data_IF_508998560080
#
_entry.id   IF_508998560080
#
_cell.length_a   1.000
_cell.length_b   1.000
_cell.length_c   1.000
_cell.angle_alpha   90.00
_cell.angle_beta   90.00
_cell.angle_gamma   90.00
#
_symmetry.space_group_name_H-M   'P 1'
#
loop_
_entity.id
_entity.type
_entity.pdbx_description
1 polymer ?
#
# COMPACT_ATOMS: atom_id res chain seq x y z
N UNK A 1 -20.77 -61.97 9.68
CA UNK A 1 -22.20 -62.39 9.81
C UNK A 1 -22.83 -62.16 11.12
N UNK A 2 -23.47 -61.13 11.07
CA UNK A 2 -24.76 -61.05 11.39
C UNK A 2 -25.73 -59.56 11.08
N UNK A 3 -27.00 -59.72 10.34
CA UNK A 3 -27.40 -58.65 10.20
C UNK A 3 -28.98 -57.93 11.24
N UNK A 4 -29.12 -56.81 11.49
CA UNK A 4 -29.72 -56.11 12.68
C UNK A 4 -31.00 -55.64 11.72
N UNK A 5 -32.26 -56.10 11.30
CA UNK A 5 -33.14 -55.22 10.75
C UNK A 5 -33.66 -54.25 12.12
N UNK A 6 -33.62 -52.85 12.01
CA UNK A 6 -34.75 -52.28 12.52
C UNK A 6 -36.38 -52.14 11.79
N UNK A 7 -37.54 -52.40 12.17
CA UNK A 7 -39.08 -52.02 11.52
C UNK A 7 -39.27 -50.64 11.83
N UNK A 8 -40.10 -50.29 10.91
CA UNK A 8 -40.53 -49.22 10.91
C UNK A 8 -42.47 -49.07 11.87
N UNK A 9 -42.39 -48.65 12.71
CA UNK A 9 -43.90 -48.49 13.06
C UNK A 9 -44.45 -47.50 12.94
N UNK A 10 -45.60 -46.98 12.60
CA UNK A 10 -46.88 -46.56 11.98
C UNK A 10 -47.11 -46.12 13.85
N UNK A 11 -47.46 -44.51 14.02
CA UNK A 11 -48.80 -44.61 14.33
C UNK A 11 -49.32 -42.62 14.17
N UNK A 12 -50.59 -42.97 14.27
CA UNK A 12 -51.86 -41.84 13.68
C UNK A 12 -52.67 -41.12 14.27
N UNK A 13 -52.62 -40.12 14.47
CA UNK A 13 -53.38 -39.17 14.65
C UNK A 13 -54.19 -38.79 16.02
N UNK A 14 -54.13 -37.14 16.46
CA UNK A 14 -55.09 -36.52 17.16
C UNK A 14 -55.04 -35.24 16.53
N UNK A 15 -55.85 -34.61 16.25
CA UNK A 15 -56.28 -33.44 15.74
C UNK A 15 -56.81 -32.37 17.17
N UNK A 16 -56.66 -31.15 17.73
CA UNK A 16 -56.59 -30.59 18.62
C UNK A 16 -56.61 -29.02 18.22
N UNK A 17 -57.57 -28.26 17.63
CA UNK A 17 -57.56 -26.86 17.51
C UNK A 17 -57.52 -25.96 18.64
N UNK A 18 -56.31 -25.43 18.84
CA UNK A 18 -56.32 -23.93 19.77
C UNK A 18 -55.46 -23.26 18.91
N UNK A 19 -56.30 -22.03 18.90
CA UNK A 19 -56.15 -20.76 18.05
C UNK A 19 -55.40 -20.20 19.29
N UNK A 20 -53.73 -19.55 18.82
CA UNK A 20 -53.02 -18.80 19.47
C UNK A 20 -52.97 -17.15 18.48
N UNK A 21 -53.54 -16.38 18.80
CA UNK A 21 -53.38 -14.69 18.44
C UNK A 21 -51.85 -15.04 18.24
N UNK A 22 -50.82 -14.85 17.28
CA UNK A 22 -49.55 -14.14 17.20
C UNK A 22 -49.37 -12.84 16.83
N UNK A 23 -49.52 -12.52 18.55
CA UNK A 23 -48.84 -11.21 18.38
C UNK A 23 -47.22 -10.82 17.81
N UNK A 24 -47.82 -10.10 16.66
CA UNK A 24 -46.53 -9.83 15.08
C UNK A 24 -45.58 -8.98 16.01
N UNK A 25 -44.15 -9.02 16.95
CA UNK A 25 -43.21 -8.63 17.47
C UNK A 25 -42.55 -7.54 16.05
N UNK A 26 -42.73 -6.07 16.49
CA UNK A 26 -41.77 -5.38 15.35
C UNK A 26 -40.51 -6.15 14.92
N UNK A 27 -40.30 -6.66 13.80
CA UNK A 27 -38.75 -7.06 13.68
C UNK A 27 -37.64 -6.04 13.65
N UNK A 28 -37.18 -5.81 14.40
CA UNK A 28 -35.67 -4.90 14.15
C UNK A 28 -35.09 -5.61 12.79
N UNK A 29 -35.41 -5.01 11.86
CA UNK A 29 -34.57 -4.77 10.57
C UNK A 29 -33.62 -4.34 10.86
N UNK A 30 -32.51 -4.97 11.43
CA UNK A 30 -30.97 -4.68 11.21
C UNK A 30 -30.77 -4.39 9.69
N UNK A 31 -30.38 -2.90 9.29
CA UNK A 31 -30.03 -2.42 7.89
C UNK A 31 -28.54 -3.13 7.39
N UNK A 32 -28.39 -4.29 7.23
CA UNK A 32 -27.53 -4.94 6.66
C UNK A 32 -26.55 -3.80 5.52
N UNK A 33 -25.54 -3.68 6.62
CA UNK A 33 -24.88 -2.91 5.54
C UNK A 33 -24.17 -3.39 4.62
N UNK A 34 -24.44 -2.57 3.45
CA UNK A 34 -24.16 -3.68 1.93
C UNK A 34 -22.74 -3.32 2.42
N UNK A 35 -21.89 -4.90 2.09
CA UNK A 35 -20.74 -5.19 2.16
C UNK A 35 -20.23 -4.73 1.00
N UNK A 36 -19.38 -3.76 0.84
CA UNK A 36 -18.33 -3.43 -0.08
C UNK A 36 -18.05 -4.24 -0.75
N UNK A 37 -17.88 -4.64 -1.98
CA UNK A 37 -16.77 -5.81 -2.59
C UNK A 37 -15.68 -5.74 -2.10
N UNK A 38 -15.38 -6.76 -1.87
CA UNK A 38 -13.87 -6.99 -1.58
C UNK A 38 -13.15 -7.03 -2.25
N UNK A 39 -12.04 -5.63 -2.14
CA UNK A 39 -11.06 -5.48 -2.74
C UNK A 39 -10.07 -5.89 -2.40
N UNK A 40 -8.76 -5.83 -3.39
CA UNK A 40 -7.23 -6.29 -2.98
C UNK A 40 -6.68 -5.21 -3.33
N UNK A 41 -5.67 -4.79 -2.25
CA UNK A 41 -4.82 -3.89 -2.07
C UNK A 41 -2.81 -4.69 -1.96
N UNK A 42 -2.16 -3.30 -2.44
CA UNK A 42 -1.14 -4.08 -2.80
C UNK A 42 -0.21 -2.60 -2.18
N UNK A 43 0.46 -2.13 -1.10
CA UNK A 43 1.37 -1.26 -0.93
C UNK A 43 2.74 -1.55 -0.60
N UNK A 44 3.23 -0.57 -1.80
CA UNK A 44 4.79 -0.15 -1.42
C UNK A 44 5.23 0.50 -0.92
N UNK A 45 5.67 0.09 0.14
CA UNK A 45 6.98 1.13 1.04
C UNK A 45 8.35 2.31 0.33
N UNK A 46 8.38 3.35 0.93
CA UNK A 46 9.10 4.26 0.99
C UNK A 46 10.63 3.65 1.22
N UNK A 47 11.37 4.57 0.79
CA UNK A 47 12.51 4.80 0.72
C UNK A 47 13.36 4.19 2.26
N UNK A 48 14.30 4.00 3.02
CA UNK A 48 14.47 3.15 4.41
C UNK A 48 13.28 1.90 5.28
N UNK A 49 12.03 1.94 4.90
CA UNK A 49 11.05 1.08 4.93
C UNK A 49 10.80 -0.13 4.93
N UNK A 50 10.14 -1.32 5.81
CA UNK A 50 9.30 -2.31 5.36
C UNK A 50 8.22 -2.50 5.06
N UNK A 51 7.34 -3.29 5.05
CA UNK A 51 6.22 -3.32 4.76
C UNK A 51 5.70 -2.73 6.30
N UNK A 52 6.24 -3.28 7.47
CA UNK A 52 5.61 -2.94 8.95
C UNK A 52 5.38 -1.72 9.00
N UNK A 53 5.81 -0.18 8.10
CA UNK A 53 4.99 0.90 7.77
C UNK A 53 3.12 1.04 7.69
N UNK A 54 2.99 0.13 6.91
CA UNK A 54 1.94 0.09 6.68
C UNK A 54 0.76 -0.76 7.18
N UNK A 55 1.18 -1.34 8.54
CA UNK A 55 0.22 -2.51 9.71
C UNK A 55 -0.75 -1.53 10.23
N UNK A 56 -0.82 -0.77 10.83
CA UNK A 56 -1.60 0.31 10.79
C UNK A 56 -3.01 0.44 10.15
N UNK A 57 -2.81 0.71 8.91
CA UNK A 57 -3.97 0.62 7.58
C UNK A 57 -4.14 -0.82 7.03
N UNK A 58 -3.44 -1.50 6.94
CA UNK A 58 -3.13 -3.00 6.72
C UNK A 58 -4.42 -3.32 7.45
N UNK A 59 -4.44 -4.00 8.94
CA UNK A 59 -5.49 -3.85 9.90
C UNK A 59 -6.95 -3.19 9.59
N UNK A 60 -6.91 -2.25 8.97
CA UNK A 60 -8.16 -1.54 9.18
C UNK A 60 -9.21 -1.87 7.86
N UNK A 61 -8.10 -2.06 7.16
CA UNK A 61 -8.65 -2.16 5.70
C UNK A 61 -8.75 -3.90 5.60
N UNK A 62 -8.18 -5.01 6.18
CA UNK A 62 -8.45 -6.58 6.68
C UNK A 62 -10.00 -6.30 7.70
N UNK A 63 -9.62 -5.82 8.33
CA UNK A 63 -11.12 -5.95 9.30
C UNK A 63 -12.37 -5.17 8.06
N UNK A 64 -11.66 -4.75 7.81
CA UNK A 64 -13.21 -4.01 6.54
C UNK A 64 -12.88 -5.23 5.44
N UNK A 65 -12.70 -6.32 5.63
CA UNK A 65 -12.96 -7.77 4.69
C UNK A 65 -12.24 -7.47 3.53
N UNK A 66 -11.31 -6.61 3.15
CA UNK A 66 -9.96 -6.42 2.27
C UNK A 66 -9.06 -7.57 2.29
N UNK A 67 -8.64 -7.66 1.00
CA UNK A 67 -7.26 -8.11 0.61
C UNK A 67 -5.91 -7.43 0.90
N UNK A 68 -4.90 -7.33 2.32
CA UNK A 68 -4.14 -6.44 1.88
C UNK A 68 -2.79 -7.47 1.76
N UNK A 69 -1.77 -6.63 0.70
CA UNK A 69 -0.29 -6.87 0.87
C UNK A 69 0.82 -6.14 0.63
N UNK A 70 1.67 -5.70 1.41
CA UNK A 70 2.24 -5.07 2.26
C UNK A 70 3.93 -5.54 2.17
N UNK A 71 4.38 -6.18 0.78
CA UNK A 71 6.41 -6.89 1.15
C UNK A 71 6.77 -5.66 1.01
N UNK A 72 8.16 -6.17 2.16
CA UNK A 72 9.04 -5.81 1.91
C UNK A 72 10.15 -6.17 1.15
N UNK A 73 10.58 -4.59 0.14
CA UNK A 73 11.26 -4.73 -0.72
C UNK A 73 12.86 -5.36 -0.46
N UNK A 74 13.15 -6.01 -1.35
CA UNK A 74 14.61 -7.03 -0.99
C UNK A 74 16.08 -5.66 -0.63
N UNK A 75 16.36 -5.74 0.70
CA UNK A 75 17.06 -5.47 1.57
C UNK A 75 16.58 -4.64 2.31
N UNK A 76 15.46 -4.31 2.65
CA UNK A 76 14.71 -3.55 3.10
C UNK A 76 13.76 -4.31 4.58
N UNK A 77 13.60 -3.95 5.60
CA UNK A 77 13.07 -4.27 7.07
C UNK A 77 13.34 -5.80 7.23
N UNK A 78 12.47 -6.59 7.37
CA UNK A 78 12.64 -8.09 7.67
C UNK A 78 13.68 -8.55 6.67
N UNK A 79 13.49 -8.24 5.05
CA UNK A 79 14.55 -8.77 4.52
C UNK A 79 15.66 -7.90 4.44
N UNK A 80 16.23 -7.20 5.52
CA UNK A 80 17.36 -6.08 5.35
C UNK A 80 18.60 -7.23 4.99
N UNK A 81 18.46 -8.46 5.29
CA UNK A 81 19.77 -9.82 5.18
C UNK A 81 20.11 -9.83 3.85
N UNK A 82 19.36 -9.52 2.88
CA UNK A 82 19.28 -9.54 1.10
C UNK A 82 19.83 -8.21 0.95
N UNK A 83 20.30 -6.96 1.74
CA UNK A 83 20.91 -6.17 1.16
C UNK A 83 22.59 -6.36 0.62
N UNK A 84 22.67 -6.22 -1.04
CA UNK A 84 23.98 -6.28 -1.42
C UNK A 84 23.98 -5.28 -2.36
N UNK A 85 24.94 -5.23 -3.22
CA UNK A 85 25.31 -3.85 -4.15
C UNK A 85 24.88 -4.41 -5.87
N UNK A 86 24.01 -5.08 -5.60
CA UNK A 86 23.45 -5.91 -6.67
C UNK A 86 21.72 -5.51 -6.92
N UNK A 87 21.44 -4.77 -5.47
CA UNK A 87 20.07 -4.70 -5.40
C UNK A 87 20.00 -3.20 -6.14
N UNK A 88 18.87 -3.11 -7.02
CA UNK A 88 18.59 -2.16 -7.33
C UNK A 88 17.06 -1.88 -7.78
N UNK A 89 16.74 -0.50 -8.51
CA UNK A 89 15.67 -0.45 -8.99
C UNK A 89 14.52 -1.60 -9.75
N UNK A 90 15.12 -2.17 -10.80
CA UNK A 90 14.63 -3.34 -11.18
C UNK A 90 14.62 -4.42 -10.23
N UNK A 91 15.39 -4.62 -9.42
CA UNK A 91 15.43 -5.73 -8.34
C UNK A 91 14.05 -5.46 -7.62
N UNK A 92 13.85 -4.28 -7.04
CA UNK A 92 12.14 -3.84 -6.25
C UNK A 92 11.14 -3.92 -6.81
N UNK A 93 11.12 -3.57 -8.42
CA UNK A 93 10.29 -3.63 -9.18
C UNK A 93 9.74 -5.09 -9.62
N UNK A 94 10.70 -5.77 -9.65
CA UNK A 94 10.50 -7.11 -10.01
C UNK A 94 10.00 -8.40 -8.11
N UNK A 95 10.16 -7.79 -7.23
CA UNK A 95 9.42 -7.53 -6.24
C UNK A 95 8.17 -7.91 -5.90
N UNK A 96 7.47 -6.59 -6.48
CA UNK A 96 6.19 -6.22 -6.82
C UNK A 96 5.47 -6.91 -8.19
N UNK A 97 6.42 -6.94 -8.75
CA UNK A 97 5.77 -8.11 -10.23
C UNK A 97 5.76 -9.46 -9.75
N UNK A 98 6.41 -9.88 -9.07
CA UNK A 98 6.31 -11.00 -8.60
C UNK A 98 5.08 -11.36 -7.97
N UNK A 99 5.40 -10.20 -6.83
CA UNK A 99 4.17 -10.56 -5.65
C UNK A 99 2.65 -10.77 -6.59
N UNK A 100 2.32 -10.15 -7.40
CA UNK A 100 1.17 -9.73 -8.28
C UNK A 100 0.81 -10.85 -8.95
N UNK A 101 1.89 -11.59 -9.58
CA UNK A 101 1.59 -12.45 -10.65
C UNK A 101 1.76 -13.90 -10.00
N UNK A 102 2.82 -14.00 -8.26
CA UNK A 102 2.67 -15.55 -8.27
C UNK A 102 1.56 -15.52 -7.12
N UNK A 103 1.02 -14.50 -6.26
CA UNK A 103 -0.67 -14.42 -5.84
C UNK A 103 -1.45 -14.81 -6.37
N UNK A 104 -1.42 -14.23 -8.14
CA UNK A 104 -2.06 -14.31 -9.32
C UNK A 104 -3.64 -13.06 -8.91
N UNK A 105 -2.89 -11.64 -8.48
CA UNK A 105 -3.92 -11.01 -8.06
C UNK A 105 -4.36 -10.29 -9.17
N UNK A 106 -5.71 -10.03 -9.28
CA UNK A 106 -6.33 -9.14 -10.13
C UNK A 106 -6.98 -8.01 -9.17
N UNK A 107 -7.79 -7.01 -10.31
CA UNK A 107 -8.57 -5.80 -9.96
C UNK A 107 -7.84 -5.25 -8.57
N UNK A 108 -6.07 -4.95 -8.80
CA UNK A 108 -5.54 -4.69 -7.79
C UNK A 108 -5.71 -3.14 -7.51
N UNK A 109 -5.84 -2.59 -6.55
CA UNK A 109 -5.47 -0.97 -5.98
C UNK A 109 -3.77 -0.71 -5.66
N UNK A 110 -3.03 -0.34 -6.46
CA UNK A 110 -1.76 -0.70 -6.08
C UNK A 110 -1.29 1.22 -5.73
N UNK A 111 -0.94 0.55 -4.22
CA UNK A 111 -0.79 1.92 -3.72
C UNK A 111 0.55 2.52 -3.62
N UNK A 112 1.33 3.65 -3.75
CA UNK A 112 2.91 3.73 -3.98
C UNK A 112 2.92 4.60 -2.40
N UNK A 113 4.20 4.76 -1.72
CA UNK A 113 4.77 6.00 -0.95
C UNK A 113 5.86 6.16 -1.53
N UNK A 114 6.39 7.79 -1.49
CA UNK A 114 7.03 8.32 -1.41
C UNK A 114 8.56 7.75 -2.49
N UNK A 115 9.63 7.36 -2.42
CA UNK A 115 10.16 6.30 -3.17
C UNK A 115 9.80 5.19 -4.09
N UNK A 116 8.72 4.49 -3.64
CA UNK A 116 7.57 3.87 -4.44
C UNK A 116 7.22 3.97 -5.22
N UNK A 117 6.77 5.35 -5.68
CA UNK A 117 6.32 6.08 -7.09
C UNK A 117 7.48 5.62 -8.01
N UNK A 118 8.53 5.47 -7.65
CA UNK A 118 9.35 4.86 -8.96
C UNK A 118 9.04 3.32 -9.30
N UNK A 119 9.09 2.77 -8.04
CA UNK A 119 9.05 1.05 -8.02
C UNK A 119 7.59 0.85 -8.60
N UNK A 120 6.38 1.40 -7.77
CA UNK A 120 5.03 0.96 -8.93
C UNK A 120 4.92 1.72 -10.41
N UNK A 121 5.31 2.76 -10.94
CA UNK A 121 5.49 3.66 -12.22
C UNK A 121 6.22 1.79 -13.10
N UNK A 122 7.65 1.50 -12.63
CA UNK A 122 7.43 0.81 -13.14
C UNK A 122 7.51 -0.82 -13.27
N UNK A 123 6.73 -0.68 -12.37
CA UNK A 123 5.49 -2.48 -12.18
C UNK A 123 4.73 -2.45 -12.88
N UNK A 124 4.13 -1.25 -13.21
CA UNK A 124 2.72 -0.79 -13.79
C UNK A 124 3.60 -1.27 -15.46
N UNK A 125 4.28 -1.23 -16.16
CA UNK A 125 4.80 -1.54 -17.32
C UNK A 125 4.55 -3.04 -17.49
N UNK A 126 4.81 -3.97 -16.48
CA UNK A 126 4.33 -5.72 -16.70
C UNK A 126 3.10 -6.01 -15.99
N UNK A 127 2.72 -5.13 -15.25
CA UNK A 127 0.92 -6.01 -14.41
C UNK A 127 0.10 -4.79 -14.83
N UNK A 128 0.10 -3.92 -15.77
CA UNK A 128 -0.92 -2.56 -15.81
C UNK A 128 -2.91 -3.05 -16.21
N UNK A 129 -2.74 -4.40 -16.65
CA UNK A 129 -3.58 -5.06 -17.25
C UNK A 129 -4.46 -5.49 -15.70
N UNK A 130 -3.50 -5.81 -14.19
CA UNK A 130 -3.59 -6.13 -13.06
C UNK A 130 -4.19 -5.64 -12.55
N UNK A 131 -3.95 -4.01 -12.92
CA UNK A 131 -4.37 -3.01 -11.74
C UNK A 131 -5.41 -2.18 -12.21
N UNK A 132 -6.78 -2.03 -11.31
CA UNK A 132 -7.51 -1.13 -11.44
C UNK A 132 -7.43 -0.07 -10.90
N UNK A 133 -7.14 0.46 -10.16
CA UNK A 133 -6.72 1.84 -9.40
C UNK A 133 -5.21 1.78 -8.39
N UNK A 134 -4.95 3.05 -8.49
CA UNK A 134 -3.30 3.50 -7.97
C UNK A 134 -3.87 4.60 -7.22
N UNK A 135 -2.83 4.59 -6.14
CA UNK A 135 -2.77 5.99 -5.12
C UNK A 135 -1.19 5.75 -4.71
N UNK A 136 -0.50 7.03 -5.33
CA UNK A 136 0.27 8.07 -4.92
C UNK A 136 0.25 8.61 -4.03
N UNK A 137 0.57 8.24 -2.94
CA UNK A 137 0.41 8.60 -1.21
C UNK A 137 1.92 9.58 -1.17
N UNK A 138 1.87 11.05 -1.81
CA UNK A 138 3.14 11.60 -1.23
C UNK A 138 4.92 10.67 -1.65
N UNK A 139 4.16 10.89 -3.03
CA UNK A 139 4.88 9.98 -4.16
C UNK A 139 5.72 10.77 -5.14
N UNK A 140 7.13 10.14 -5.84
CA UNK A 140 7.37 10.23 -7.38
C UNK A 140 6.48 10.15 -8.04
N UNK A 141 6.62 10.84 -9.07
CA UNK A 141 5.86 10.37 -10.61
C UNK A 141 7.29 10.49 -12.22
N UNK A 142 7.63 9.90 -11.83
CA UNK A 142 9.50 9.78 -12.45
C UNK A 142 8.29 9.69 -14.32
N UNK A 143 9.32 10.65 -15.16
CA UNK A 143 9.45 9.96 -16.57
C UNK A 143 10.31 9.19 -17.19
N UNK A 144 10.67 8.56 -18.22
CA UNK A 144 11.41 7.68 -18.66
C UNK A 144 12.60 8.11 -18.48
N UNK A 145 13.74 7.14 -18.29
CA UNK A 145 15.05 7.95 -18.14
C UNK A 145 15.78 8.41 -16.56
N UNK A 146 14.39 9.11 -16.00
CA UNK A 146 15.01 9.66 -14.47
C UNK A 146 15.33 8.74 -13.48
N UNK A 147 15.98 9.08 -12.51
CA UNK A 147 16.86 7.86 -11.39
C UNK A 147 16.04 9.10 -10.23
N UNK A 148 16.20 8.18 -9.22
CA UNK A 148 15.72 8.53 -8.18
C UNK A 148 17.02 9.57 -7.21
N UNK A 149 18.00 9.81 -7.48
CA UNK A 149 19.26 10.58 -7.35
C UNK A 149 18.82 12.21 -7.82
N UNK A 150 18.13 12.05 -8.88
CA UNK A 150 17.66 13.29 -9.41
C UNK A 150 16.87 14.13 -9.05
N UNK A 151 16.54 13.66 -7.82
CA UNK A 151 15.06 14.59 -6.84
C UNK A 151 15.03 14.41 -5.22
N UNK A 152 16.44 13.93 -5.75
CA UNK A 152 17.37 13.88 -3.88
C UNK A 152 17.80 15.12 -3.33
N UNK A 153 17.20 15.35 -2.09
CA UNK A 153 17.83 16.32 -1.81
C UNK A 153 19.47 16.57 -1.03
N UNK A 154 19.90 17.48 -1.22
CA UNK A 154 21.34 17.54 -0.95
C UNK A 154 22.06 16.36 0.08
N UNK A 155 21.27 16.34 1.35
CA UNK A 155 21.80 15.59 2.52
C UNK A 155 21.34 13.76 2.04
N UNK A 156 20.73 13.55 1.09
CA UNK A 156 20.67 11.68 0.66
C UNK A 156 21.91 12.16 -0.39
N UNK A 157 21.94 13.17 -1.32
CA UNK A 157 22.93 13.26 -2.63
C UNK A 157 24.27 13.09 -1.57
N UNK A 158 24.32 13.80 -0.54
CA UNK A 158 26.21 13.26 0.24
C UNK A 158 25.91 11.91 0.50
N UNK A 159 24.68 11.17 1.15
CA UNK A 159 24.41 9.86 1.49
C UNK A 159 25.11 9.13 0.61
N UNK A 160 24.14 9.18 -0.35
CA UNK A 160 24.54 8.63 -2.10
C UNK A 160 26.02 8.60 -2.25
N UNK A 161 26.92 9.78 -2.46
CA UNK A 161 28.22 9.99 -3.02
C UNK A 161 29.41 9.60 -1.68
N UNK A 162 28.75 9.19 -0.39
CA UNK A 162 29.17 8.36 0.89
C UNK A 162 29.26 7.06 0.58
N UNK A 163 28.11 6.09 0.10
CA UNK A 163 28.24 5.28 -0.25
C UNK A 163 28.95 4.64 -1.12
N UNK A 164 28.84 5.36 -2.61
CA UNK A 164 29.56 5.26 -3.19
C UNK A 164 31.19 4.86 -3.30
N UNK A 165 31.90 6.06 -2.62
CA UNK A 165 33.06 6.31 -2.50
C UNK A 165 33.56 5.02 -1.61
N UNK A 166 32.91 4.71 -0.48
CA UNK A 166 33.07 3.72 0.56
C UNK A 166 32.81 2.29 0.12
N UNK A 167 32.29 2.06 -1.00
CA UNK A 167 31.65 0.79 -1.97
C UNK A 167 30.85 0.23 -0.66
N UNK A 168 29.91 0.75 -0.24
CA UNK A 168 28.81 0.58 0.54
C UNK A 168 27.46 -0.12 -0.24
N UNK A 169 27.27 -1.25 0.30
CA UNK A 169 25.36 -1.60 -0.48
C UNK A 169 24.80 -0.29 -0.41
N UNK A 170 24.32 -0.07 0.97
CA UNK A 170 23.26 1.01 1.16
C UNK A 170 23.84 2.11 1.89
N UNK A 171 22.58 3.09 1.05
CA UNK A 171 22.46 5.06 1.98
C UNK A 171 21.69 4.29 3.38
N UNK A 172 22.73 5.26 4.52
CA UNK A 172 22.26 5.08 5.28
C UNK A 172 20.71 6.28 6.20
N UNK A 173 19.73 6.10 6.28
CA UNK A 173 18.71 6.93 7.51
C UNK A 173 19.15 7.95 7.73
N UNK A 174 18.16 8.88 7.73
CA UNK A 174 18.48 9.87 8.58
C UNK A 174 18.31 9.19 10.30
N UNK A 175 19.29 9.43 11.20
CA UNK A 175 19.15 9.00 12.58
C UNK A 175 18.14 9.78 13.54
N UNK A 176 17.67 10.74 13.02
CA UNK A 176 16.29 11.38 13.70
C UNK A 176 15.40 12.27 12.94
N UNK A 177 14.24 11.71 12.58
CA UNK A 177 13.13 12.12 12.15
C UNK A 177 12.09 13.20 12.62
N UNK A 178 12.32 14.88 11.80
CA UNK A 178 11.51 15.90 12.68
C UNK A 178 9.84 15.27 12.16
N UNK A 179 9.38 16.22 13.01
CA UNK A 179 7.63 16.30 12.70
C UNK A 179 7.03 16.18 11.75
N UNK A 180 7.96 16.86 10.64
CA UNK A 180 7.09 16.84 9.12
C UNK A 180 7.07 15.76 8.53
N UNK A 181 7.98 14.63 9.53
CA UNK A 181 8.33 13.19 8.41
C UNK A 181 6.95 12.34 9.47
N UNK A 182 7.51 12.31 10.71
CA UNK A 182 6.74 11.26 11.63
C UNK A 182 6.58 12.20 12.86
N UNK A 183 5.11 12.02 13.64
CA UNK A 183 4.85 12.55 14.84
C UNK A 183 5.99 11.93 16.41
N UNK A 184 5.97 12.70 16.80
CA UNK A 184 6.72 12.69 18.10
C UNK A 184 6.54 11.11 18.94
N UNK A 185 4.73 10.75 19.19
CA UNK A 185 4.35 9.69 19.41
C UNK A 185 4.55 8.59 18.50
N UNK A 186 5.20 8.51 17.60
CA UNK A 186 5.52 7.28 16.73
C UNK A 186 7.26 7.42 16.51
N UNK A 187 7.86 8.53 16.39
CA UNK A 187 9.12 8.46 16.17
C UNK A 187 9.99 7.42 16.64
N UNK A 188 10.05 7.20 17.68
CA UNK A 188 11.38 5.87 18.41
C UNK A 188 11.27 4.67 17.56
N UNK A 189 9.65 4.70 17.44
CA UNK A 189 9.16 2.76 16.88
C UNK A 189 9.67 3.12 15.32
N UNK A 190 9.01 4.30 14.51
CA UNK A 190 9.57 4.48 13.25
C UNK A 190 11.20 4.66 13.48
N UNK A 191 12.31 5.16 14.28
CA UNK A 191 13.38 5.26 14.25
C UNK A 191 14.14 3.96 14.41
N UNK A 192 13.58 3.23 15.30
CA UNK A 192 13.81 1.67 15.40
C UNK A 192 13.75 0.54 14.78
N UNK A 193 13.01 0.79 13.27
CA UNK A 193 12.72 0.39 12.18
C UNK A 193 13.35 0.34 10.82
N UNK A 194 13.61 1.49 10.52
CA UNK A 194 14.46 2.15 9.51
C UNK A 194 15.91 1.17 9.43
N UNK A 195 16.03 0.51 7.89
CA UNK A 195 17.53 -0.11 7.60
C UNK A 195 18.14 0.57 6.17
N UNK A 196 19.54 0.19 6.24
CA UNK A 196 20.35 0.70 5.41
C UNK A 196 19.28 0.92 3.93
N UNK A 197 18.89 1.62 3.04
CA UNK A 197 18.36 1.48 1.51
C UNK A 197 19.54 1.29 0.45
N UNK A 198 19.06 -0.17 -0.34
CA UNK A 198 19.96 0.12 -1.39
C UNK A 198 21.03 1.03 -2.12
N UNK A 199 22.21 1.64 -2.22
CA UNK A 199 22.51 2.37 -3.46
C UNK A 199 22.23 2.40 -4.66
N UNK A 200 21.92 1.30 -5.55
CA UNK A 200 21.30 1.07 -6.84
C UNK A 200 20.37 1.49 -7.14
N UNK A 201 19.45 1.23 -6.38
CA UNK A 201 17.77 1.69 -6.55
C UNK A 201 18.30 3.52 -6.65
N UNK A 202 19.06 4.25 -6.15
CA UNK A 202 18.98 5.19 -6.48
C UNK A 202 19.85 6.08 -8.07
N UNK A 203 20.57 4.91 -8.42
CA UNK A 203 21.09 5.61 -9.38
C UNK A 203 21.02 4.62 -11.16
N UNK A 204 20.38 3.83 -10.83
CA UNK A 204 19.72 3.15 -11.73
C UNK A 204 18.48 4.31 -12.86
N UNK A 205 18.58 4.27 -13.65
CA UNK A 205 17.44 5.07 -14.69
C UNK A 205 16.20 4.02 -14.74
N UNK A 206 14.94 4.56 -14.59
CA UNK A 206 13.58 3.88 -14.69
C UNK A 206 13.84 4.27 -15.88
N UNK A 207 12.88 2.90 -16.55
CA UNK A 207 12.09 2.51 -18.02
C UNK A 207 10.66 2.59 -17.55
N UNK A 208 9.52 3.63 -18.52
CA UNK A 208 8.05 3.58 -18.17
C UNK A 208 7.21 4.24 -19.43
N UNK A 209 6.79 3.84 -20.15
CA UNK A 209 6.46 3.85 -21.37
C UNK A 209 5.24 4.47 -21.49
N UNK A 210 4.56 4.93 -20.02
CA UNK A 210 2.90 5.57 -19.99
C UNK A 210 2.13 4.45 -19.74
N UNK A 211 2.66 3.32 -19.09
CA UNK A 211 1.18 2.57 -18.38
C UNK A 211 0.43 3.03 -17.30
N UNK A 212 1.24 3.80 -16.25
CA UNK A 212 0.81 4.30 -15.19
C UNK A 212 -0.58 5.27 -15.70
N UNK A 213 -0.38 5.87 -17.24
CA UNK A 213 -1.54 7.39 -17.76
C UNK A 213 -2.72 6.08 -18.60
N UNK A 214 -2.70 5.36 -18.42
CA UNK A 214 -3.73 3.76 -18.84
C UNK A 214 -4.45 3.48 -17.81
N UNK A 215 -4.14 3.58 -16.52
CA UNK A 215 -4.94 2.97 -15.43
C UNK A 215 -6.06 4.01 -15.00
N UNK A 216 -6.72 3.14 -14.83
CA UNK A 216 -8.34 3.84 -15.17
C UNK A 216 -8.80 4.99 -14.00
N UNK A 217 -7.99 4.70 -12.94
CA UNK A 217 -8.52 5.22 -11.77
C UNK A 217 -7.02 5.50 -11.02
N UNK A 218 -6.83 7.04 -10.73
CA UNK A 218 -5.53 7.64 -10.38
C UNK A 218 -5.56 8.62 -9.55
N UNK A 219 -5.23 8.44 -8.00
CA UNK A 219 -5.16 9.18 -7.13
C UNK A 219 -3.77 9.63 -6.61
N UNK A 220 -3.63 11.18 -6.52
CA UNK A 220 -2.40 11.37 -5.71
C UNK A 220 -2.62 12.25 -4.52
N UNK A 221 -2.24 11.30 -3.41
CA UNK A 221 -2.69 12.37 -2.06
C UNK A 221 -1.32 13.23 -1.49
N UNK A 222 -1.23 13.90 -0.96
CA UNK A 222 -0.08 15.32 -0.97
C UNK A 222 -0.39 15.45 0.68
N UNK A 223 1.31 15.61 1.00
CA UNK A 223 1.42 15.38 2.71
C UNK A 223 2.09 16.90 2.87
N UNK A 224 1.71 18.05 2.73
CA UNK A 224 2.38 19.66 2.70
C UNK A 224 3.58 20.18 4.29
N UNK A 225 2.97 19.08 4.74
CA UNK A 225 4.09 19.35 6.00
C UNK A 225 5.09 18.63 5.61
N UNK A 226 5.39 17.52 4.84
CA UNK A 226 6.70 17.70 4.39
C UNK A 226 7.13 18.09 2.93
N UNK A 227 8.19 19.58 3.49
CA UNK A 227 8.64 19.96 2.04
C UNK A 227 9.70 19.14 1.30
N UNK A 228 8.79 19.33 -0.02
CA UNK A 228 9.55 18.31 -1.11
C UNK A 228 9.18 18.82 -2.59
N UNK A 229 9.60 19.53 -3.24
CA UNK A 229 9.59 20.19 -4.34
C UNK A 229 8.78 19.58 -4.98
N UNK A 230 9.60 18.51 -5.95
CA UNK A 230 8.94 17.40 -6.66
C UNK A 230 7.82 16.79 -6.24
N UNK A 231 7.59 16.51 -5.17
CA UNK A 231 5.84 16.29 -4.69
C UNK A 231 4.98 16.96 -5.08
N UNK A 232 5.77 18.35 -4.52
CA UNK A 232 4.44 19.92 -5.07
C UNK A 232 3.93 19.54 -6.46
N UNK A 233 5.50 19.55 -7.06
CA UNK A 233 5.06 19.45 -8.60
C UNK A 233 4.17 18.42 -8.98
N UNK A 234 4.55 17.14 -8.76
CA UNK A 234 3.79 15.76 -9.35
C UNK A 234 2.12 16.14 -8.41
N UNK A 235 1.56 17.05 -7.43
CA UNK A 235 0.50 17.41 -7.01
C UNK A 235 -0.01 18.22 -8.10
N UNK A 236 0.69 19.13 -8.71
CA UNK A 236 0.10 20.52 -9.74
C UNK A 236 -0.23 19.99 -10.71
N UNK A 237 1.13 18.51 -11.68
CA UNK A 237 0.52 18.33 -12.84
C UNK A 237 -0.19 17.14 -12.39
N UNK A 238 -0.83 16.51 -11.33
CA UNK A 238 -2.10 15.74 -10.98
C UNK A 238 -3.89 16.28 -11.12
N UNK A 239 -3.08 17.46 -10.62
CA UNK A 239 -4.55 18.62 -10.64
C UNK A 239 -4.87 19.46 -12.07
N UNK A 240 -4.04 19.25 -12.69
CA UNK A 240 -3.99 19.93 -14.36
C UNK A 240 -4.81 18.59 -14.91
N UNK A 241 -4.55 17.56 -14.67
CA UNK A 241 -5.33 16.26 -15.44
C UNK A 241 -6.82 15.80 -14.48
N UNK A 242 -7.70 16.10 -16.16
CA UNK A 242 -9.00 15.43 -14.79
C UNK A 242 -8.76 13.85 -14.70
N UNK A 243 -8.34 13.11 -15.31
CA UNK A 243 -8.00 11.87 -15.43
C UNK A 243 -7.62 11.44 -13.71
N UNK A 244 -6.85 12.34 -13.23
CA UNK A 244 -6.61 12.31 -11.36
C UNK A 244 -7.36 12.92 -10.38
N UNK A 245 -7.81 12.20 -9.31
CA UNK A 245 -8.17 12.40 -8.24
C UNK A 245 -7.08 13.07 -6.92
N UNK A 246 -7.26 13.99 -6.26
CA UNK A 246 -5.88 14.35 -5.53
C UNK A 246 -6.33 14.72 -4.35
N UNK A 247 -6.11 14.63 -3.07
CA UNK A 247 -6.29 15.22 -1.60
C UNK A 247 -5.07 15.63 -1.09
N UNK A 248 -5.24 16.03 0.06
CA UNK A 248 -4.20 17.00 0.41
C UNK A 248 -4.27 16.88 2.12
N UNK A 249 -3.46 16.48 2.49
CA UNK A 249 -3.40 16.18 4.68
C UNK A 249 -2.85 17.12 5.24
N UNK A 250 -2.77 18.51 5.71
CA UNK A 250 -1.65 19.56 5.48
C UNK A 250 -1.18 19.30 6.86
N UNK A 251 -2.44 18.79 7.64
CA UNK A 251 -1.81 18.51 9.23
C UNK A 251 -0.85 16.91 9.49
N UNK A 252 -1.08 16.35 8.37
CA UNK A 252 -0.26 15.08 8.89
C UNK A 252 1.58 14.73 7.89
N UNK A 253 2.32 14.41 8.76
CA UNK A 253 3.57 14.19 8.64
C UNK A 253 4.01 13.25 7.28
N UNK A 254 5.15 13.08 6.61
CA UNK A 254 5.35 12.29 5.61
C UNK A 254 4.58 10.69 5.79
N UNK A 255 5.15 10.03 7.13
CA UNK A 255 4.50 8.61 8.00
C UNK A 255 3.16 8.79 7.83
N UNK A 256 2.30 9.26 7.41
CA UNK A 256 0.65 9.35 6.88
C UNK A 256 -0.11 8.24 7.57
N UNK A 257 0.46 6.46 7.29
CA UNK A 257 0.30 5.37 7.54
C UNK A 257 0.47 4.81 9.11
N UNK A 258 1.04 6.06 9.38
CA UNK A 258 1.78 6.02 11.03
C UNK A 258 0.89 7.14 11.64
N UNK A 259 0.65 8.26 11.53
CA UNK A 259 0.27 9.58 11.88
C UNK A 259 -1.38 9.19 12.21
N UNK A 260 -2.27 9.30 11.33
CA UNK A 260 -3.18 9.30 11.07
C UNK A 260 -3.46 8.26 10.06
N UNK A 261 -3.50 6.77 10.22
CA UNK A 261 -3.87 5.62 9.62
C UNK A 261 -5.71 5.48 9.51
N UNK A 262 -6.28 5.98 10.00
CA UNK A 262 -7.51 6.05 9.74
C UNK A 262 -8.20 7.00 8.38
N UNK A 263 -7.34 7.88 8.36
CA UNK A 263 -7.82 9.19 7.12
C UNK A 263 -6.99 8.24 6.04
N UNK A 264 -5.87 8.29 6.28
CA UNK A 264 -5.39 7.27 4.63
C UNK A 264 -5.97 6.08 4.74
N UNK A 265 -6.69 5.35 5.19
CA UNK A 265 -7.53 4.37 4.82
C UNK A 265 -8.46 4.20 4.08
N UNK A 266 -9.12 5.41 4.72
CA UNK A 266 -10.80 6.14 3.87
C UNK A 266 -9.99 6.62 2.74
N UNK A 267 -8.91 7.44 2.66
CA UNK A 267 -8.96 7.94 1.17
C UNK A 267 -8.70 7.05 0.29
N UNK A 268 -7.76 5.62 1.09
CA UNK A 268 -7.31 4.78 -0.02
C UNK A 268 -8.62 4.09 -0.09
N UNK A 269 -9.89 3.44 0.33
CA UNK A 269 -10.81 2.98 0.19
C UNK A 269 -11.75 3.57 -0.72
N UNK A 270 -11.62 4.85 -0.91
CA UNK A 270 -12.58 5.68 -1.45
C UNK A 270 -11.61 5.71 -2.98
N UNK A 271 -10.45 5.64 -3.22
CA UNK A 271 -9.53 5.74 -4.17
C UNK A 271 -9.59 4.24 -5.44
N UNK A 272 -9.89 2.90 -4.54
CA UNK A 272 -10.05 2.24 -5.51
C UNK A 272 -11.25 1.55 -6.07
#
# INVERSE_FOLDING_TARGET
MTKIHVTRRRMLRSAAAGGLMATAAPGVMGAARAQSARKTFVFVSGAFCGGWIWRRVADRLEQGGHKVFAPSLTGLGERSHLLSKDVNLDTHIADVVNLIKWESLESVCLVAWSYAGFVGSGALESIGDRVSSVVWLDAYIPSDGQRVADFAAEPVRKGIQMAIDKVEAGVRGSAHYPASVVAERDRAFAESKITPHPVGTYLQQIKVSGALQKVAKKTYIRLPRFPQPPFDKALADCKSDKSWATFELPDVGHMAMLDAPDRVSELILQAA
#
